data_IF_262931157381
#
_entry.id   IF_262931157381
#
_cell.length_a   1.000
_cell.length_b   1.000
_cell.length_c   1.000
_cell.angle_alpha   90.00
_cell.angle_beta   90.00
_cell.angle_gamma   90.00
#
_symmetry.space_group_name_H-M   'P 1'
#
loop_
_entity.id
_entity.type
_entity.pdbx_description
1 polymer ?
#
# COMPACT_ATOMS: atom_id res chain seq x y z
N UNK A 1 31.22 49.56 2.07
CA UNK A 1 30.94 49.67 3.37
C UNK A 1 30.27 48.33 3.85
N UNK A 2 30.90 47.35 4.36
CA UNK A 2 30.00 46.78 5.81
C UNK A 2 28.79 45.82 4.68
N UNK A 3 28.76 44.33 5.61
CA UNK A 3 29.97 43.37 5.81
C UNK A 3 29.11 41.99 5.63
N UNK A 4 30.21 40.65 5.58
CA UNK A 4 29.87 39.59 5.73
C UNK A 4 29.05 39.06 7.17
N UNK A 5 28.08 38.32 6.92
CA UNK A 5 28.22 37.36 7.45
C UNK A 5 27.66 36.01 7.61
N UNK A 6 27.77 34.62 6.84
CA UNK A 6 27.96 33.57 7.17
C UNK A 6 28.03 33.13 8.66
N UNK A 7 26.68 32.76 8.93
CA UNK A 7 26.74 32.03 10.31
C UNK A 7 25.13 31.52 10.48
N UNK A 8 24.97 30.60 10.58
CA UNK A 8 24.44 29.33 11.98
C UNK A 8 24.23 27.60 11.36
N UNK A 9 25.01 27.56 11.71
CA UNK A 9 25.50 26.05 11.60
C UNK A 9 25.35 25.58 13.31
N UNK A 10 24.04 25.12 13.54
CA UNK A 10 23.98 24.93 15.11
C UNK A 10 23.15 23.62 15.43
N UNK A 11 23.11 22.71 15.96
CA UNK A 11 22.76 21.78 17.31
C UNK A 11 22.29 20.30 16.29
N UNK A 12 23.15 19.68 16.48
CA UNK A 12 23.52 17.78 16.28
C UNK A 12 23.20 17.49 17.52
N UNK A 13 22.28 17.35 18.59
CA UNK A 13 22.14 16.80 19.91
C UNK A 13 22.41 15.22 19.95
N UNK A 14 23.51 14.53 19.75
CA UNK A 14 23.70 13.36 20.28
C UNK A 14 23.67 12.98 21.01
N UNK A 15 22.97 11.73 21.25
CA UNK A 15 22.44 10.82 22.56
C UNK A 15 23.09 9.36 22.32
N UNK A 16 24.26 9.30 23.76
CA UNK A 16 25.10 8.68 23.93
C UNK A 16 23.99 7.80 24.60
N UNK A 17 24.11 6.60 24.48
CA UNK A 17 23.39 5.94 25.14
C UNK A 17 24.68 4.82 25.66
N UNK A 18 24.93 4.51 27.00
CA UNK A 18 25.90 3.86 27.55
C UNK A 18 24.75 2.39 28.09
N UNK A 19 25.14 1.34 27.32
CA UNK A 19 25.04 -0.05 28.24
C UNK A 19 26.04 -0.42 28.68
N UNK A 20 25.59 -0.54 30.00
CA UNK A 20 26.50 -1.34 31.30
C UNK A 20 26.22 -3.21 31.16
N UNK A 21 27.33 -3.05 30.62
CA UNK A 21 27.78 -4.57 30.99
C UNK A 21 27.62 -5.31 32.22
N UNK A 22 27.05 -6.13 32.92
CA UNK A 22 27.56 -6.98 34.41
C UNK A 22 27.77 -8.39 34.17
N UNK A 23 28.58 -8.67 33.98
CA UNK A 23 29.10 -9.90 34.34
C UNK A 23 29.28 -10.79 35.54
N UNK A 24 28.16 -12.14 35.71
CA UNK A 24 28.82 -12.69 36.10
C UNK A 24 28.92 -14.05 36.59
N UNK A 25 30.32 -14.64 36.53
CA UNK A 25 31.13 -15.94 36.56
C UNK A 25 31.04 -16.67 37.62
N UNK A 26 30.57 -18.03 37.33
CA UNK A 26 30.54 -18.71 38.55
C UNK A 26 30.39 -20.24 37.73
N UNK A 27 31.92 -20.86 38.34
CA UNK A 27 32.46 -21.84 37.72
C UNK A 27 31.78 -23.22 38.17
N UNK A 28 31.61 -24.32 37.12
CA UNK A 28 32.59 -25.90 37.17
C UNK A 28 32.11 -26.92 38.60
N UNK A 29 32.05 -28.33 37.95
CA UNK A 29 32.19 -28.76 36.74
C UNK A 29 31.49 -30.37 36.97
N UNK A 30 31.46 -31.08 35.96
CA UNK A 30 32.03 -32.27 35.57
C UNK A 30 31.55 -33.20 34.36
N UNK A 31 32.45 -34.00 34.12
CA UNK A 31 32.74 -35.42 32.84
C UNK A 31 31.11 -36.39 32.68
N UNK A 32 31.24 -36.63 31.70
CA UNK A 32 30.65 -38.21 31.66
C UNK A 32 30.56 -38.62 29.93
N UNK A 33 31.63 -39.27 29.06
CA UNK A 33 31.46 -39.72 28.48
C UNK A 33 30.82 -40.02 27.24
N UNK A 34 31.58 -40.15 25.75
CA UNK A 34 31.31 -40.66 24.71
C UNK A 34 31.67 -42.10 24.50
N UNK A 35 30.97 -43.45 24.00
CA UNK A 35 31.89 -43.98 22.99
C UNK A 35 31.17 -43.89 21.75
N UNK A 36 31.80 -43.74 20.49
CA UNK A 36 31.63 -44.29 19.29
C UNK A 36 31.53 -45.59 18.90
N UNK A 37 30.98 -46.03 17.91
CA UNK A 37 30.89 -47.44 17.07
C UNK A 37 30.16 -47.75 16.09
N UNK A 38 30.74 -47.25 14.90
CA UNK A 38 30.81 -48.18 13.48
C UNK A 38 29.49 -48.44 12.53
N UNK A 39 29.42 -47.80 11.68
CA UNK A 39 29.04 -47.81 10.40
C UNK A 39 29.46 -49.40 9.65
N UNK A 40 28.53 -49.82 8.61
CA UNK A 40 28.56 -49.69 7.24
C UNK A 40 27.41 -50.07 6.57
N UNK A 41 27.41 -49.34 5.41
CA UNK A 41 26.89 -49.75 4.26
C UNK A 41 25.42 -50.46 3.58
N UNK A 42 25.39 -50.05 2.29
CA UNK A 42 24.42 -50.70 1.70
C UNK A 42 22.38 -49.92 1.48
N UNK A 43 22.01 -49.81 0.51
CA UNK A 43 21.81 -50.19 -0.48
C UNK A 43 20.91 -49.19 -1.78
N UNK A 44 21.58 -49.00 -2.68
CA UNK A 44 20.59 -48.17 -3.91
C UNK A 44 19.12 -48.73 -3.73
N UNK A 45 17.65 -48.23 -4.36
CA UNK A 45 17.03 -48.59 -5.80
C UNK A 45 15.58 -47.89 -5.70
N UNK A 46 15.51 -47.09 -6.77
CA UNK A 46 14.11 -47.17 -7.47
C UNK A 46 13.00 -46.45 -7.31
N UNK A 47 12.44 -45.56 -7.34
CA UNK A 47 11.65 -44.93 -8.21
C UNK A 47 10.06 -45.66 -7.98
N UNK A 48 9.37 -45.00 -7.58
CA UNK A 48 8.15 -44.46 -8.39
C UNK A 48 7.31 -43.11 -8.29
N UNK A 49 7.13 -42.67 -9.30
CA UNK A 49 6.53 -41.01 -9.63
C UNK A 49 5.43 -41.19 -9.51
N UNK A 50 4.47 -40.66 -8.54
CA UNK A 50 2.90 -40.01 -8.67
C UNK A 50 3.08 -38.95 -8.93
N UNK A 51 2.45 -38.48 -9.78
CA UNK A 51 1.87 -37.23 -10.31
C UNK A 51 0.53 -36.76 -9.67
N UNK A 52 0.71 -35.73 -8.76
CA UNK A 52 -0.53 -35.47 -8.23
C UNK A 52 -0.25 -33.91 -8.37
N UNK A 53 -1.08 -33.26 -9.85
CA UNK A 53 -2.13 -31.84 -9.41
C UNK A 53 -0.90 -31.37 -9.18
N UNK A 54 -0.24 -29.96 -10.51
CA UNK A 54 0.17 -28.97 -10.14
C UNK A 54 -1.53 -28.21 -10.84
N UNK A 55 -2.50 -28.09 -9.42
CA UNK A 55 -3.38 -26.74 -9.35
C UNK A 55 -2.80 -25.75 -10.20
N UNK A 56 -2.98 -25.83 -11.16
CA UNK A 56 -2.79 -24.22 -12.01
C UNK A 56 -4.11 -23.72 -11.38
N UNK A 57 -4.05 -22.83 -10.06
CA UNK A 57 -5.40 -22.45 -9.84
C UNK A 57 -4.52 -20.89 -10.54
N UNK A 58 -5.02 -20.74 -12.04
CA UNK A 58 -4.68 -19.55 -12.32
C UNK A 58 -5.54 -18.36 -11.55
N UNK A 59 -5.09 -17.68 -10.67
CA UNK A 59 -4.83 -16.74 -9.62
C UNK A 59 -5.14 -15.58 -10.74
N UNK A 60 -6.17 -14.62 -11.40
CA UNK A 60 -6.63 -13.73 -12.11
C UNK A 60 -5.83 -12.34 -11.79
N UNK A 61 -4.18 -12.82 -12.09
CA UNK A 61 -3.78 -11.08 -11.48
C UNK A 61 -4.01 -10.24 -11.83
N UNK A 62 -4.54 -8.98 -11.38
CA UNK A 62 -4.71 -7.80 -11.96
C UNK A 62 -3.64 -7.04 -12.68
N UNK A 63 -3.17 -7.28 -14.05
CA UNK A 63 -2.41 -6.96 -14.80
C UNK A 63 -2.57 -5.61 -14.73
N UNK A 64 -1.11 -4.39 -14.56
CA UNK A 64 -0.84 -3.28 -15.04
C UNK A 64 -0.27 -3.00 -15.63
N UNK A 65 -0.36 -2.05 -16.61
CA UNK A 65 0.52 -1.45 -17.60
C UNK A 65 1.94 -1.35 -16.98
N UNK A 66 3.02 -1.42 -17.42
CA UNK A 66 4.37 -0.72 -17.63
C UNK A 66 3.99 0.86 -17.35
N UNK A 67 4.67 1.26 -16.55
CA UNK A 67 4.66 2.91 -16.21
C UNK A 67 6.51 3.25 -16.01
N UNK A 68 7.04 4.08 -17.13
CA UNK A 68 8.18 4.96 -16.62
C UNK A 68 7.27 6.25 -15.96
N UNK A 69 8.15 7.12 -14.96
CA UNK A 69 8.03 8.00 -14.44
C UNK A 69 7.91 9.52 -15.22
N UNK A 70 7.06 10.08 -15.43
CA UNK A 70 6.22 11.21 -16.39
C UNK A 70 7.47 12.99 -15.35
N UNK A 71 8.11 13.52 -16.01
CA UNK A 71 7.90 14.73 -15.79
C UNK A 71 6.96 15.45 -15.73
N UNK A 72 6.48 16.88 -14.63
CA UNK A 72 6.07 17.28 -14.37
C UNK A 72 5.07 18.51 -15.50
N UNK A 73 6.04 18.80 -16.97
CA UNK A 73 5.96 18.86 -17.71
C UNK A 73 5.18 17.78 -18.82
N UNK A 74 5.52 16.51 -18.75
CA UNK A 74 4.99 15.65 -19.68
C UNK A 74 3.35 15.48 -18.98
N UNK A 75 3.49 15.31 -17.23
CA UNK A 75 2.03 15.26 -16.83
C UNK A 75 1.04 16.35 -17.48
N UNK A 76 1.82 17.66 -17.07
CA UNK A 76 0.78 18.92 -17.70
C UNK A 76 0.59 18.89 -19.37
N UNK A 77 1.35 18.26 -20.21
CA UNK A 77 0.40 17.86 -21.39
C UNK A 77 -0.56 16.79 -21.61
N UNK A 78 -0.37 15.59 -20.80
CA UNK A 78 -1.12 13.95 -20.66
C UNK A 78 -2.29 14.42 -20.04
N UNK A 79 -2.30 15.24 -19.01
CA UNK A 79 -3.50 15.25 -17.87
C UNK A 79 -4.30 16.37 -18.73
N UNK A 80 -5.90 16.37 -18.27
CA UNK A 80 -6.60 18.06 -18.39
C UNK A 80 -6.33 18.57 -17.27
N UNK A 81 -6.52 19.67 -16.95
CA UNK A 81 -6.18 20.84 -15.83
C UNK A 81 -6.57 20.23 -14.53
N UNK A 82 -7.62 20.03 -14.13
CA UNK A 82 -8.37 19.34 -12.85
C UNK A 82 -7.77 17.96 -12.65
N UNK A 83 -7.38 16.92 -13.83
CA UNK A 83 -6.67 15.96 -13.15
C UNK A 83 -5.39 16.54 -12.95
N UNK A 84 -4.57 17.20 -13.33
CA UNK A 84 -2.97 17.64 -13.02
C UNK A 84 -3.32 18.34 -11.38
N UNK A 85 -4.31 19.41 -11.41
CA UNK A 85 -4.18 19.60 -10.31
C UNK A 85 -4.57 18.86 -8.96
N UNK A 86 -5.40 17.88 -8.72
CA UNK A 86 -6.00 17.09 -8.14
C UNK A 86 -4.82 16.27 -7.95
N UNK A 87 -3.73 15.65 -8.85
CA UNK A 87 -3.42 14.74 -8.92
C UNK A 87 -1.63 14.77 -8.43
N UNK A 88 -1.32 16.24 -8.90
CA UNK A 88 0.36 16.84 -8.49
C UNK A 88 0.52 18.02 -7.43
N UNK A 89 -1.01 18.43 -7.40
CA UNK A 89 -1.39 19.83 -6.37
C UNK A 89 -1.95 19.14 -5.26
N UNK A 90 -2.84 18.21 -4.90
CA UNK A 90 -3.72 17.92 -3.81
C UNK A 90 -4.75 18.89 -4.03
N UNK A 91 -5.50 18.91 -4.56
CA UNK A 91 -6.50 19.82 -5.18
C UNK A 91 -7.89 18.93 -4.65
N UNK A 92 -8.97 19.22 -4.02
CA UNK A 92 -10.09 18.12 -4.50
C UNK A 92 -11.28 19.09 -5.53
N UNK A 93 -11.53 17.79 -6.20
CA UNK A 93 -12.20 18.28 -7.12
C UNK A 93 -14.27 18.55 -6.57
N UNK A 94 -15.21 19.46 -7.10
CA UNK A 94 -16.30 19.90 -6.85
C UNK A 94 -17.35 18.60 -6.50
N UNK A 95 -17.49 18.62 -4.95
CA UNK A 95 -18.66 17.91 -4.96
C UNK A 95 -20.06 17.54 -5.51
N UNK A 96 -20.69 16.23 -5.89
CA UNK A 96 -21.52 16.02 -7.03
C UNK A 96 -21.45 16.86 -8.19
N UNK A 97 -20.08 17.01 -9.00
CA UNK A 97 -19.90 17.59 -10.20
C UNK A 97 -18.63 16.82 -10.59
N UNK A 98 -18.41 15.65 -10.85
CA UNK A 98 -17.17 14.41 -11.26
C UNK A 98 -18.24 13.54 -11.58
N UNK A 99 -17.09 12.82 -12.32
CA UNK A 99 -17.33 11.75 -13.41
C UNK A 99 -18.18 10.53 -12.59
N UNK A 100 -17.33 10.25 -11.28
CA UNK A 100 -17.41 8.43 -10.75
C UNK A 100 -18.54 8.68 -9.73
N UNK A 101 -18.80 9.83 -8.79
CA UNK A 101 -19.72 9.58 -7.53
C UNK A 101 -21.08 8.88 -7.40
N UNK A 102 -21.49 8.82 -8.73
CA UNK A 102 -22.90 7.95 -8.93
C UNK A 102 -22.59 6.89 -9.86
N UNK A 103 -20.84 6.33 -10.36
CA UNK A 103 -21.31 5.39 -11.10
C UNK A 103 -21.36 3.96 -10.41
N UNK A 104 -21.83 2.90 -11.22
CA UNK A 104 -22.69 1.83 -10.41
C UNK A 104 -22.10 0.94 -11.50
N UNK A 105 -21.45 1.05 -12.78
CA UNK A 105 -21.02 -0.20 -13.63
C UNK A 105 -19.81 -1.16 -12.84
N UNK A 106 -20.09 -2.05 -13.18
CA UNK A 106 -18.52 -2.92 -12.79
C UNK A 106 -17.43 -2.81 -13.06
N UNK A 107 -16.46 -2.95 -12.77
CA UNK A 107 -15.06 -2.95 -13.07
C UNK A 107 -13.84 -2.33 -12.32
N UNK A 108 -13.05 -1.60 -12.68
CA UNK A 108 -11.94 -1.24 -12.21
C UNK A 108 -11.49 0.01 -12.30
N UNK A 109 -11.46 1.17 -10.63
CA UNK A 109 -10.81 1.83 -10.69
C UNK A 109 -9.22 1.93 -10.91
N UNK A 110 -8.54 2.57 -11.84
CA UNK A 110 -6.79 2.46 -12.27
C UNK A 110 -6.65 4.17 -11.68
N UNK A 111 -5.18 4.48 -11.57
CA UNK A 111 -4.73 5.23 -11.43
C UNK A 111 -4.77 5.87 -12.56
N UNK A 112 -5.18 7.54 -12.57
CA UNK A 112 -5.20 8.24 -14.02
C UNK A 112 -3.49 8.31 -14.87
N UNK A 113 -2.77 8.51 -13.64
CA UNK A 113 -1.69 8.96 -13.88
C UNK A 113 -0.66 7.82 -14.77
N UNK A 114 -0.88 6.43 -13.59
CA UNK A 114 0.65 5.91 -14.02
C UNK A 114 -0.64 4.11 -14.60
N UNK A 115 -1.87 4.04 -14.59
CA UNK A 115 -2.42 3.07 -15.22
C UNK A 115 -3.03 1.55 -14.01
N UNK A 116 -2.29 2.19 -12.72
CA UNK A 116 -2.01 1.24 -11.79
C UNK A 116 -3.68 0.99 -11.32
N UNK A 117 -3.95 -0.28 -11.07
CA UNK A 117 -5.55 -0.47 -10.90
C UNK A 117 -5.34 -0.56 -9.07
N UNK A 118 -6.61 0.02 -8.49
CA UNK A 118 -6.38 0.98 -7.18
C UNK A 118 -7.59 0.41 -6.60
N UNK A 119 -9.02 0.36 -7.14
CA UNK A 119 -10.04 0.08 -6.32
C UNK A 119 -10.78 -0.55 -7.01
N UNK A 120 -11.83 -1.13 -6.89
CA UNK A 120 -12.91 -2.21 -7.40
C UNK A 120 -13.90 -1.33 -7.48
N UNK A 121 -15.09 -2.03 -8.19
CA UNK A 121 -16.67 -1.24 -8.56
C UNK A 121 -17.35 -2.12 -6.84
N UNK A 122 -16.65 -3.68 -6.66
CA UNK A 122 -17.07 -4.06 -5.72
C UNK A 122 -17.16 -3.54 -4.33
N UNK A 123 -16.28 -3.12 -4.00
CA UNK A 123 -15.96 -2.11 -2.65
C UNK A 123 -16.30 -0.62 -2.72
N UNK A 124 -16.98 -0.17 -3.54
CA UNK A 124 -17.65 1.28 -4.22
C UNK A 124 -19.17 1.59 -3.26
N UNK A 125 -19.26 2.03 -2.48
CA UNK A 125 -20.61 2.09 -2.22
C UNK A 125 -21.24 3.75 -1.97
N UNK A 126 -22.57 3.90 -1.43
CA UNK A 126 -23.05 5.56 -1.72
C UNK A 126 -22.41 6.26 -0.05
N UNK A 127 -21.33 7.15 -0.14
CA UNK A 127 -21.47 7.53 0.74
C UNK A 127 -22.41 8.78 1.11
N UNK A 128 -22.86 8.93 0.13
CA UNK A 128 -23.15 10.94 0.19
C UNK A 128 -22.53 11.71 0.30
N UNK A 129 -21.33 11.67 0.12
CA UNK A 129 -20.66 13.17 0.37
C UNK A 129 -20.39 13.87 -1.07
N UNK A 130 -20.72 13.32 -1.86
CA UNK A 130 -20.45 13.87 -3.48
C UNK A 130 -19.26 13.32 -4.18
N UNK A 131 -18.54 12.49 -3.64
CA UNK A 131 -17.26 12.02 -4.28
C UNK A 131 -17.17 10.53 -4.27
N UNK A 132 -16.70 9.56 -5.34
CA UNK A 132 -16.79 8.10 -5.35
C UNK A 132 -16.32 8.06 -4.02
N UNK A 133 -16.39 6.75 -3.44
CA UNK A 133 -16.11 6.41 -1.99
C UNK A 133 -16.44 4.72 -2.05
N UNK A 134 -14.87 4.52 -1.34
CA UNK A 134 -14.44 3.13 -1.32
C UNK A 134 -14.44 3.15 0.24
N UNK A 135 -14.63 1.24 0.63
CA UNK A 135 -14.61 0.74 1.65
C UNK A 135 -13.10 -0.09 1.65
N UNK A 136 -12.63 -0.58 0.77
CA UNK A 136 -11.16 -0.96 -0.06
C UNK A 136 -10.71 -0.51 -0.53
N UNK A 137 -9.25 -0.64 -0.96
CA UNK A 137 -8.65 -0.73 -1.96
C UNK A 137 -8.41 -2.34 -2.58
N UNK A 138 -7.89 -2.65 -3.87
CA UNK A 138 -8.30 -4.06 -4.16
C UNK A 138 -6.77 -4.37 -3.52
N UNK A 139 -5.89 -3.69 -3.14
CA UNK A 139 -4.51 -4.10 -1.53
C UNK A 139 -3.97 -3.22 -1.12
N UNK A 140 -3.28 -3.60 -0.10
CA UNK A 140 -2.96 -2.59 0.67
C UNK A 140 -1.60 -1.84 0.30
N UNK A 141 -1.09 -2.69 -0.94
CA UNK A 141 0.66 -2.24 -1.40
C UNK A 141 0.08 -1.20 -2.17
N UNK A 142 -1.22 -1.38 -3.25
CA UNK A 142 -1.30 -0.40 -4.15
C UNK A 142 -1.52 0.96 -3.87
N UNK A 143 -2.03 1.20 -2.50
CA UNK A 143 -2.05 2.79 -1.97
C UNK A 143 -1.05 3.24 -0.90
N UNK A 144 -0.77 3.94 -0.63
CA UNK A 144 0.02 5.26 0.01
C UNK A 144 -0.87 6.06 1.00
N UNK A 145 -0.31 6.00 2.53
CA UNK A 145 -1.10 6.90 3.15
C UNK A 145 -0.26 7.89 3.73
N UNK A 146 -0.34 9.53 3.91
CA UNK A 146 0.03 10.48 4.47
C UNK A 146 -0.40 11.16 5.43
N UNK A 147 0.18 11.84 6.06
CA UNK A 147 -0.61 12.73 7.50
C UNK A 147 -0.74 13.88 6.43
N UNK A 148 -1.72 14.85 6.63
CA UNK A 148 -2.74 15.78 5.53
C UNK A 148 -2.36 16.60 7.16
N UNK A 149 -1.88 17.88 6.81
CA UNK A 149 -2.49 18.66 8.29
C UNK A 149 -2.70 20.44 7.67
N UNK A 150 -2.83 20.80 6.35
CA UNK A 150 -3.69 21.24 5.30
C UNK A 150 -5.06 21.98 6.35
N UNK A 151 -6.06 21.34 7.04
CA UNK A 151 -6.86 22.05 7.94
C UNK A 151 -5.98 21.78 9.53
N UNK A 152 -6.94 22.27 10.19
CA UNK A 152 -7.11 22.31 11.42
C UNK A 152 -6.71 21.33 12.51
N UNK A 153 -7.57 20.38 11.48
CA UNK A 153 -7.26 18.68 12.12
C UNK A 153 -6.56 17.92 11.12
N UNK A 154 -5.52 17.02 11.89
CA UNK A 154 -4.82 16.23 10.54
C UNK A 154 -6.06 15.08 9.70
N UNK A 155 -5.64 14.79 8.37
CA UNK A 155 -6.61 13.96 7.73
C UNK A 155 -5.65 13.35 7.56
N UNK A 156 -5.81 11.98 6.84
CA UNK A 156 -4.94 10.67 5.88
C UNK A 156 -5.04 11.09 4.50
N UNK A 157 -4.16 11.76 3.92
CA UNK A 157 -4.12 11.90 2.42
C UNK A 157 -4.17 9.95 2.04
N UNK A 158 -4.56 9.87 0.98
CA UNK A 158 -4.76 8.40 -0.22
C UNK A 158 -3.73 9.03 -1.21
N UNK A 159 -2.55 8.40 -1.72
CA UNK A 159 -1.95 8.45 -2.48
C UNK A 159 -1.53 6.75 -3.50
N UNK A 160 -1.48 7.02 -4.52
CA UNK A 160 -0.96 6.01 -5.39
C UNK A 160 0.54 5.38 -5.19
N UNK A 161 0.62 4.08 -5.11
CA UNK A 161 1.79 3.72 -4.01
C UNK A 161 2.98 4.36 -5.43
N UNK A 162 2.53 3.97 -6.87
CA UNK A 162 3.52 3.83 -7.85
C UNK A 162 3.89 4.86 -8.67
N UNK A 163 3.22 5.61 -8.79
CA UNK A 163 3.30 7.47 -9.10
C UNK A 163 3.20 8.34 -7.67
N UNK A 164 2.77 8.21 -7.08
CA UNK A 164 2.51 9.17 -5.61
C UNK A 164 1.62 10.24 -6.06
N UNK A 165 0.60 9.88 -7.38
CA UNK A 165 -0.36 11.06 -7.11
C UNK A 165 -1.49 10.95 -6.30
N UNK A 166 -1.64 12.00 -5.89
CA UNK A 166 -2.82 11.97 -4.44
C UNK A 166 -4.04 11.62 -5.38
N UNK A 167 -4.82 10.82 -4.72
CA UNK A 167 -6.41 10.09 -4.88
C UNK A 167 -7.12 10.80 -4.24
N UNK A 168 -7.41 11.48 -2.76
CA UNK A 168 -8.30 12.16 -1.72
C UNK A 168 -7.92 11.34 -0.94
N UNK A 169 -8.69 11.01 0.21
CA UNK A 169 -8.48 11.26 1.71
C UNK A 169 -9.04 9.43 2.33
N UNK A 170 -8.47 8.99 3.18
CA UNK A 170 -9.45 7.65 4.06
C UNK A 170 -9.98 8.54 5.65
N UNK A 171 -11.10 8.29 5.89
CA UNK A 171 -11.85 8.82 6.62
C UNK A 171 -12.49 7.31 7.92
N UNK A 172 -12.30 7.51 9.27
CA UNK A 172 -13.19 5.90 9.64
C UNK A 172 -13.73 6.03 10.27
N UNK A 173 -15.12 6.70 8.92
CA UNK A 173 -16.95 6.46 9.37
C UNK A 173 -17.22 5.98 7.98
N UNK A 174 -16.52 4.90 7.88
CA UNK A 174 -17.32 3.70 6.51
C UNK A 174 -17.96 2.89 7.11
N UNK A 175 -18.60 2.05 5.92
CA UNK A 175 -19.65 0.85 6.45
C UNK A 175 -19.02 0.01 7.55
N UNK A 176 -19.66 -0.49 9.04
CA UNK A 176 -19.18 -0.74 10.18
C UNK A 176 -19.18 -2.27 9.87
N UNK A 177 -19.84 -2.94 8.96
CA UNK A 177 -19.96 -4.36 8.72
C UNK A 177 -19.00 -4.74 7.64
N UNK A 178 -18.62 -3.84 7.06
CA UNK A 178 -17.15 -4.33 6.26
C UNK A 178 -15.93 -3.69 7.22
N UNK A 179 -14.86 -2.73 6.28
CA UNK A 179 -13.54 -2.28 7.27
C UNK A 179 -14.07 -1.43 7.85
N UNK A 180 -14.94 -0.24 8.17
CA UNK A 180 -15.69 0.56 9.16
C UNK A 180 -14.27 1.93 8.23
N UNK A 181 -14.10 1.57 7.12
CA UNK A 181 -13.42 2.50 5.84
C UNK A 181 -14.02 2.97 5.27
N UNK A 182 -13.73 4.57 4.84
CA UNK A 182 -14.34 5.44 3.98
C UNK A 182 -12.87 6.17 3.15
N UNK A 183 -12.78 5.51 2.16
CA UNK A 183 -11.23 5.58 0.66
C UNK A 183 -12.69 7.01 0.16
N UNK A 184 -12.43 8.09 0.34
CA UNK A 184 -13.01 9.22 -0.40
C UNK A 184 -12.38 9.74 -1.59
N UNK A 185 -12.47 9.69 -2.54
CA UNK A 185 -11.32 9.97 -3.44
C UNK A 185 -12.16 10.62 -4.52
N UNK A 186 -10.77 11.73 -5.53
CA UNK A 186 -11.08 12.53 -6.55
C UNK A 186 -11.41 11.56 -7.80
N UNK A 187 -12.48 11.75 -8.56
CA UNK A 187 -12.85 11.03 -9.65
C UNK A 187 -11.66 11.62 -10.87
N UNK A 188 -11.07 12.92 -10.58
CA UNK A 188 -10.15 13.33 -11.32
C UNK A 188 -8.77 13.01 -11.43
N UNK A 189 -8.41 12.02 -10.25
CA UNK A 189 -7.61 10.68 -9.98
C UNK A 189 -7.67 9.28 -10.58
N UNK A 190 -8.83 9.17 -10.81
CA UNK A 190 -9.29 7.97 -11.81
C UNK A 190 -9.04 7.41 -13.37
N UNK A 191 -9.13 6.53 -13.48
CA UNK A 191 -9.88 5.94 -15.09
C UNK A 191 -10.72 4.81 -14.98
N UNK A 192 -11.77 5.04 -14.71
CA UNK A 192 -12.34 3.41 -14.85
C UNK A 192 -12.35 2.79 -16.05
N UNK A 193 -12.53 1.36 -15.70
CA UNK A 193 -12.27 0.27 -17.05
C UNK A 193 -13.51 -0.91 -16.67
N UNK A 194 -14.57 -0.57 -17.53
CA UNK A 194 -15.51 -1.46 -17.16
C UNK A 194 -15.13 -3.01 -17.49
N UNK A 195 -15.19 -3.88 -16.56
CA UNK A 195 -14.77 -5.36 -16.84
C UNK A 195 -16.63 -5.96 -17.18
N UNK A 196 -16.63 -7.04 -18.05
CA UNK A 196 -17.72 -7.61 -17.99
C UNK A 196 -17.85 -8.60 -17.15
N UNK A 197 -17.21 -9.12 -16.24
CA UNK A 197 -17.53 -9.83 -14.95
C UNK A 197 -16.73 -9.35 -13.70
N UNK A 198 -16.34 -9.73 -12.93
CA UNK A 198 -16.31 -8.86 -11.34
C UNK A 198 -14.70 -9.50 -11.01
N UNK A 199 -13.80 -8.46 -10.98
CA UNK A 199 -12.37 -8.78 -10.38
C UNK A 199 -12.80 -8.79 -9.25
N UNK A 200 -12.27 -9.99 -8.39
CA UNK A 200 -12.44 -10.03 -6.81
C UNK A 200 -11.06 -9.50 -6.23
N UNK A 201 -11.66 -8.50 -5.53
CA UNK A 201 -10.92 -8.24 -4.73
C UNK A 201 -10.49 -9.16 -3.37
N UNK A 202 -8.45 -9.40 -3.40
CA UNK A 202 -7.93 -10.29 -2.51
C UNK A 202 -8.00 -9.13 -1.21
N UNK A 203 -8.90 -9.63 -0.54
CA UNK A 203 -9.16 -9.14 0.90
C UNK A 203 -8.77 -10.28 2.03
N UNK A 204 -7.27 -10.40 1.76
CA UNK A 204 -6.37 -11.32 2.63
C UNK A 204 -5.76 -10.07 3.74
N UNK A 205 -7.06 -9.18 5.06
CA UNK A 205 -6.21 -8.64 6.13
C UNK A 205 -5.30 -9.82 6.88
N UNK A 206 -3.88 -10.04 6.79
CA UNK A 206 -3.24 -10.63 8.21
C UNK A 206 -3.89 -9.96 9.18
N UNK A 207 -4.59 -10.29 10.25
CA UNK A 207 -4.73 -10.59 11.62
C UNK A 207 -3.40 -10.97 12.05
N UNK A 208 -3.04 -9.97 12.56
CA UNK A 208 -1.56 -10.09 13.31
C UNK A 208 -1.90 -10.20 14.76
N UNK A 209 -2.23 -11.23 15.50
CA UNK A 209 -2.65 -11.30 17.02
C UNK A 209 -1.38 -10.53 17.56
N UNK A 210 -2.05 -9.75 18.97
CA UNK A 210 -1.56 -9.75 19.77
C UNK A 210 -0.87 -10.59 20.50
N UNK A 211 0.40 -10.71 21.11
CA UNK A 211 0.98 -11.52 21.83
C UNK A 211 1.91 -11.16 22.93
N UNK A 212 0.88 -11.21 24.28
CA UNK A 212 1.51 -11.14 25.71
C UNK A 212 2.06 -9.45 26.10
#
# INVERSE_FOLDING_TARGET
MNQSINEVYGKWTFVAVIAAVLTVAGLRPAAGQNPAGDDPAAQEATGDALPDGTHEDSEDEIEDPPYTPKSVSELQKSLSAIQFKVTQNEETEPAFRNKYWDNKKEGLYRCIVCGQSLFSSETKFKSGTGWPSFYDPISADRIGMKLDFKLIYPRQEVHCSRCKAHLGHVFGDGPKDKTGKRYCLNSAALRFEEQSEKPKSNSKTKASAAKE
#
